data_IF_953096362967
#
_entry.id   IF_953096362967
#
_cell.length_a   1.000
_cell.length_b   1.000
_cell.length_c   1.000
_cell.angle_alpha   90.00
_cell.angle_beta   90.00
_cell.angle_gamma   90.00
#
_symmetry.space_group_name_H-M   'P 1'
#
loop_
_entity.id
_entity.type
_entity.pdbx_description
1 polymer ?
#
# COMPACT_ATOMS: atom_id res chain seq x y z
N UNK A 1 -35.53 0.37 -38.88
CA UNK A 1 -34.52 0.25 -38.20
C UNK A 1 -34.08 -1.36 -38.81
N UNK A 2 -32.64 -1.55 -39.28
CA UNK A 2 -32.33 -2.36 -39.63
C UNK A 2 -32.43 -3.76 -38.41
N UNK A 3 -32.85 -4.99 -39.03
CA UNK A 3 -32.39 -6.07 -37.83
C UNK A 3 -31.06 -6.36 -37.45
N UNK A 4 -30.67 -6.56 -38.40
CA UNK A 4 -28.95 -6.57 -38.42
C UNK A 4 -28.33 -5.60 -37.49
N UNK A 5 -28.67 -4.13 -37.34
CA UNK A 5 -27.95 -3.49 -36.18
C UNK A 5 -28.59 -3.94 -34.78
N UNK A 6 -29.77 -4.10 -34.55
CA UNK A 6 -30.59 -4.36 -33.29
C UNK A 6 -29.62 -5.73 -32.89
N UNK A 7 -29.52 -6.91 -33.99
CA UNK A 7 -29.04 -7.82 -33.38
C UNK A 7 -27.62 -7.44 -32.50
N UNK A 8 -26.61 -6.28 -33.51
CA UNK A 8 -25.18 -6.40 -33.19
C UNK A 8 -25.37 -5.32 -31.68
N UNK A 9 -26.42 -4.83 -31.66
CA UNK A 9 -26.88 -3.63 -30.26
C UNK A 9 -26.75 -4.73 -29.00
N UNK A 10 -27.61 -5.72 -29.51
CA UNK A 10 -27.95 -6.52 -28.31
C UNK A 10 -26.80 -7.52 -27.78
N UNK A 11 -25.81 -8.13 -29.22
CA UNK A 11 -24.80 -8.84 -28.66
C UNK A 11 -23.75 -7.76 -28.18
N UNK A 12 -23.64 -6.79 -28.45
CA UNK A 12 -22.72 -5.87 -27.33
C UNK A 12 -23.04 -5.46 -25.89
N UNK A 13 -24.49 -5.21 -25.94
CA UNK A 13 -25.04 -5.14 -24.19
C UNK A 13 -24.97 -6.28 -23.71
N UNK A 14 -25.25 -7.76 -24.52
CA UNK A 14 -24.65 -9.11 -23.76
C UNK A 14 -23.53 -9.26 -23.43
N UNK A 15 -22.21 -8.95 -24.33
CA UNK A 15 -21.10 -9.13 -24.13
C UNK A 15 -20.58 -7.99 -22.61
N UNK A 16 -21.26 -7.00 -23.05
CA UNK A 16 -20.95 -6.17 -21.55
C UNK A 16 -21.21 -6.66 -20.61
N UNK A 17 -22.48 -7.15 -20.51
CA UNK A 17 -23.23 -7.41 -18.66
C UNK A 17 -22.31 -8.48 -18.74
N UNK A 18 -22.11 -9.48 -19.15
CA UNK A 18 -20.89 -10.72 -19.23
C UNK A 18 -19.77 -10.10 -18.41
N UNK A 19 -19.26 -8.94 -19.13
CA UNK A 19 -18.26 -8.85 -18.55
C UNK A 19 -18.18 -8.01 -16.96
N UNK A 20 -18.95 -7.07 -17.24
CA UNK A 20 -19.42 -6.59 -15.47
C UNK A 20 -19.72 -7.82 -14.49
N UNK A 21 -20.25 -8.94 -15.20
CA UNK A 21 -20.42 -9.70 -13.95
C UNK A 21 -19.35 -10.57 -13.40
N UNK A 22 -18.43 -10.80 -14.71
CA UNK A 22 -17.41 -11.73 -14.25
C UNK A 22 -16.25 -10.48 -13.66
N UNK A 23 -15.99 -9.44 -13.21
CA UNK A 23 -15.34 -8.30 -12.72
C UNK A 23 -15.90 -8.55 -11.80
N UNK A 24 -17.32 -8.44 -11.07
CA UNK A 24 -17.77 -8.32 -9.58
C UNK A 24 -17.38 -9.96 -9.36
N UNK A 25 -17.68 -10.72 -9.92
CA UNK A 25 -17.79 -12.07 -9.09
C UNK A 25 -15.90 -12.42 -9.18
N UNK A 26 -15.59 -11.78 -9.84
CA UNK A 26 -13.50 -12.16 -9.73
C UNK A 26 -13.31 -11.59 -8.56
N UNK A 27 -13.79 -10.04 -8.46
CA UNK A 27 -13.07 -9.07 -7.48
C UNK A 27 -13.56 -9.59 -6.25
N UNK A 28 -15.04 -10.14 -6.04
CA UNK A 28 -15.44 -11.17 -4.87
C UNK A 28 -14.38 -11.97 -4.30
N UNK A 29 -14.05 -13.34 -5.16
CA UNK A 29 -13.47 -14.25 -5.26
C UNK A 29 -12.01 -13.79 -4.95
N UNK A 30 -11.11 -12.78 -5.77
CA UNK A 30 -10.48 -12.19 -4.77
C UNK A 30 -10.19 -11.36 -3.20
N UNK A 31 -11.02 -10.79 -3.13
CA UNK A 31 -11.21 -10.12 -1.72
C UNK A 31 -10.99 -11.61 -0.73
N UNK A 32 -12.07 -12.39 -1.02
CA UNK A 32 -12.26 -13.36 -0.16
C UNK A 32 -10.78 -13.87 -0.02
N UNK A 33 -9.66 -14.45 -1.53
CA UNK A 33 -8.95 -14.73 -1.04
C UNK A 33 -7.66 -14.37 -0.35
N UNK A 34 -7.94 -13.06 -0.12
CA UNK A 34 -7.06 -11.84 -0.04
C UNK A 34 -7.22 -11.91 1.96
N UNK A 35 -8.63 -11.95 2.40
CA UNK A 35 -8.68 -11.96 3.23
C UNK A 35 -8.56 -13.38 4.02
N UNK A 36 -8.48 -14.29 3.43
CA UNK A 36 -8.76 -15.56 4.05
C UNK A 36 -6.79 -16.06 3.95
N UNK A 37 -6.40 -15.60 3.27
CA UNK A 37 -4.47 -15.98 3.09
C UNK A 37 -4.13 -14.99 3.72
N UNK A 38 -4.38 -14.00 3.73
CA UNK A 38 -3.47 -12.69 3.98
C UNK A 38 -3.08 -12.17 2.52
N UNK A 39 -2.27 -11.07 2.57
CA UNK A 39 -1.75 -10.34 1.47
C UNK A 39 -0.49 -11.08 1.36
N UNK A 40 0.25 -11.34 0.30
CA UNK A 40 1.86 -10.91 0.07
C UNK A 40 2.87 -10.08 0.08
N UNK A 41 3.84 -10.42 0.68
CA UNK A 41 5.12 -9.59 0.78
C UNK A 41 4.86 -8.35 1.69
N UNK A 42 5.38 -6.90 0.97
CA UNK A 42 5.17 -5.52 1.42
C UNK A 42 3.12 -5.01 1.53
N UNK A 43 2.66 -5.91 0.59
CA UNK A 43 1.04 -5.39 0.89
C UNK A 43 0.42 -5.88 2.34
N UNK A 44 1.12 -7.26 2.65
CA UNK A 44 0.55 -7.54 4.15
C UNK A 44 1.27 -6.59 5.19
N UNK A 45 2.19 -6.23 5.06
CA UNK A 45 2.37 -5.36 5.83
C UNK A 45 2.29 -3.91 5.77
N UNK A 46 1.75 -3.50 4.64
CA UNK A 46 1.37 -2.08 4.64
C UNK A 46 -0.75 -2.00 5.13
N UNK A 47 -1.29 -3.06 4.89
CA UNK A 47 -2.23 -3.75 5.46
C UNK A 47 -2.29 -3.69 7.14
N UNK A 48 -1.19 -4.54 7.77
CA UNK A 48 -1.37 -4.63 8.80
C UNK A 48 -1.44 -3.42 9.54
N UNK A 49 -0.46 -2.58 9.01
CA UNK A 49 0.45 -1.07 9.67
C UNK A 49 -1.02 -0.34 9.47
N UNK A 50 -1.92 -0.07 8.38
CA UNK A 50 -3.15 0.47 8.87
C UNK A 50 -4.18 0.31 9.34
N UNK A 51 -4.21 -1.09 9.74
CA UNK A 51 -6.04 -1.44 10.46
C UNK A 51 -5.15 -2.30 11.64
N UNK A 52 -4.06 -3.00 12.27
CA UNK A 52 -3.93 -4.22 13.11
C UNK A 52 -2.79 -3.76 13.96
N UNK A 53 -1.83 -2.83 13.42
CA UNK A 53 -0.50 -2.09 14.45
C UNK A 53 -0.93 -2.11 15.85
N UNK A 54 -0.59 -2.73 16.58
CA UNK A 54 -0.59 -2.14 18.42
C UNK A 54 0.61 -2.13 18.97
N UNK A 55 1.80 -2.48 17.80
CA UNK A 55 3.35 -2.30 18.70
C UNK A 55 3.79 -0.96 19.37
N UNK A 56 4.69 -1.17 20.56
CA UNK A 56 5.53 0.12 21.13
C UNK A 56 6.15 0.89 20.33
N UNK A 57 6.52 -0.30 19.84
CA UNK A 57 7.76 0.30 18.82
C UNK A 57 7.55 -0.20 17.24
N UNK A 58 7.28 0.93 15.71
CA UNK A 58 7.39 0.57 14.77
C UNK A 58 8.84 0.69 14.00
N UNK A 59 8.97 -0.28 13.19
CA UNK A 59 10.09 0.41 11.85
C UNK A 59 9.90 1.05 11.04
N UNK A 60 10.26 2.12 10.37
CA UNK A 60 9.27 2.44 8.88
C UNK A 60 11.17 2.52 7.82
N UNK A 61 10.68 1.88 6.78
CA UNK A 61 12.05 2.42 6.21
C UNK A 61 12.11 1.52 4.85
N UNK A 62 13.15 1.39 4.11
CA UNK A 62 13.13 0.81 2.72
C UNK A 62 13.99 -0.47 3.31
N UNK A 63 14.44 -1.56 2.33
CA UNK A 63 15.66 -2.46 2.45
C UNK A 63 16.83 -2.28 3.48
N UNK A 64 16.82 -1.29 4.28
CA UNK A 64 17.63 -1.27 5.36
C UNK A 64 16.60 -1.21 6.32
N UNK A 65 15.28 -0.84 6.25
CA UNK A 65 14.47 -1.76 7.81
C UNK A 65 14.83 -2.72 7.56
N UNK A 66 14.57 -3.83 6.93
CA UNK A 66 14.06 -5.32 6.31
C UNK A 66 15.65 -5.72 7.06
N UNK A 67 16.12 -5.49 6.24
CA UNK A 67 17.89 -6.16 6.89
C UNK A 67 18.71 -5.84 8.09
N UNK A 68 18.65 -4.39 8.62
CA UNK A 68 19.19 -4.10 9.61
C UNK A 68 18.85 -4.38 10.92
N UNK A 69 17.16 -4.18 11.24
CA UNK A 69 16.51 -4.64 12.54
C UNK A 69 15.81 -6.02 12.23
N UNK A 70 15.98 -6.28 13.41
CA UNK A 70 15.46 -7.63 13.96
C UNK A 70 14.54 -7.36 15.33
N UNK A 71 13.51 -7.66 15.02
CA UNK A 71 12.27 -7.21 15.61
C UNK A 71 12.33 -8.03 16.79
N UNK A 72 12.72 -9.14 16.97
CA UNK A 72 12.43 -10.58 17.82
C UNK A 72 13.74 -10.44 18.87
N UNK A 73 14.85 -9.58 18.04
CA UNK A 73 15.97 -9.28 19.41
C UNK A 73 15.79 -8.39 20.49
N UNK A 74 15.29 -6.87 19.72
CA UNK A 74 14.77 -6.57 20.53
C UNK A 74 13.78 -6.57 21.00
N UNK A 75 12.52 -7.19 20.99
CA UNK A 75 11.60 -7.84 21.78
C UNK A 75 12.01 -8.45 23.28
N UNK A 76 13.53 -9.13 22.75
CA UNK A 76 13.67 -10.25 24.09
C UNK A 76 14.43 -9.37 24.65
N UNK A 77 15.42 -8.16 23.97
CA UNK A 77 16.48 -6.54 24.82
C UNK A 77 15.68 -6.21 25.62
N UNK A 78 14.88 -5.47 24.68
CA UNK A 78 14.23 -4.37 25.50
C UNK A 78 12.49 -4.60 26.29
N UNK A 79 12.23 -5.64 26.11
CA UNK A 79 10.93 -6.06 27.06
C UNK A 79 9.97 -4.86 25.97
N UNK A 80 9.64 -4.54 24.92
CA UNK A 80 9.08 -4.17 24.39
C UNK A 80 8.36 -4.64 22.82
N UNK A 81 7.25 -4.05 22.69
CA UNK A 81 6.27 -4.99 21.36
C UNK A 81 7.10 -4.04 19.90
N UNK A 82 7.38 -4.89 18.78
CA UNK A 82 8.41 -4.43 18.04
C UNK A 82 7.70 -4.87 16.55
N UNK A 83 7.18 -3.85 15.49
CA UNK A 83 6.77 -4.68 14.40
C UNK A 83 8.10 -3.50 13.29
N UNK A 84 8.84 -4.49 12.20
CA UNK A 84 9.02 -4.16 11.44
C UNK A 84 8.05 -4.20 9.91
N UNK A 85 7.73 -2.76 9.75
CA UNK A 85 7.29 -2.16 8.42
C UNK A 85 7.69 -1.46 7.03
N UNK A 86 9.30 -1.95 7.08
CA UNK A 86 10.48 -2.28 6.12
C UNK A 86 9.87 -2.89 4.76
N UNK A 87 9.98 -1.93 3.58
CA UNK A 87 9.35 -2.20 2.31
C UNK A 87 10.69 -1.97 1.13
N UNK A 88 10.61 -3.09 0.43
CA UNK A 88 12.03 -2.87 -0.37
C UNK A 88 11.13 -1.48 -1.49
N UNK A 89 12.75 -0.93 -1.87
CA UNK A 89 12.95 0.09 -2.98
C UNK A 89 11.53 1.06 -3.02
N UNK A 90 11.54 1.65 -1.54
CA UNK A 90 11.31 2.63 -0.89
C UNK A 90 11.77 4.39 -0.41
N UNK A 91 11.05 5.32 -0.58
CA UNK A 91 11.39 6.65 -0.65
C UNK A 91 10.67 7.39 0.16
N UNK A 92 11.06 8.57 0.78
CA UNK A 92 10.83 9.22 2.11
C UNK A 92 9.26 9.51 1.71
N UNK A 93 9.05 9.68 0.35
CA UNK A 93 7.51 9.80 0.12
C UNK A 93 6.03 8.62 0.88
N UNK A 94 6.73 7.78 0.28
CA UNK A 94 6.09 6.43 0.76
C UNK A 94 6.39 6.20 2.43
N UNK A 95 7.61 6.38 3.06
CA UNK A 95 7.49 6.47 4.08
C UNK A 95 6.27 7.42 5.22
N UNK A 96 6.37 8.56 4.39
CA UNK A 96 5.49 9.39 5.35
C UNK A 96 4.29 8.77 5.09
N UNK A 97 3.59 8.59 3.83
CA UNK A 97 2.26 7.62 3.67
C UNK A 97 2.11 6.50 4.96
N UNK A 98 3.18 6.03 5.10
CA UNK A 98 3.18 5.02 5.96
C UNK A 98 3.04 5.24 7.41
N UNK A 99 3.58 6.14 8.13
CA UNK A 99 3.66 7.01 8.93
C UNK A 99 2.04 7.27 9.28
N UNK A 100 1.44 8.17 8.26
CA UNK A 100 0.31 8.86 8.28
C UNK A 100 -0.75 7.85 8.79
N UNK A 101 -0.25 6.64 7.84
CA UNK A 101 -1.96 5.69 7.74
C UNK A 101 -1.53 4.76 9.00
N UNK A 102 -0.07 4.67 9.62
CA UNK A 102 -0.46 4.34 10.79
C UNK A 102 -0.87 4.75 12.09
N UNK A 103 -0.49 6.41 11.87
CA UNK A 103 -1.27 7.15 12.90
C UNK A 103 -2.97 7.69 13.05
N UNK A 104 -3.01 7.22 12.08
CA UNK A 104 -4.69 6.73 11.80
C UNK A 104 -5.04 5.78 12.85
N UNK A 105 -4.55 4.46 12.19
CA UNK A 105 -4.73 3.18 13.45
C UNK A 105 -4.63 3.21 14.79
N UNK A 106 -2.99 3.96 14.83
CA UNK A 106 -2.53 3.40 16.39
C UNK A 106 -1.24 4.59 16.60
N UNK A 107 -1.18 4.80 17.76
CA UNK A 107 0.06 5.86 18.24
C UNK A 107 0.79 4.81 19.04
N UNK A 108 2.08 4.40 18.24
CA UNK A 108 3.54 4.08 18.60
C UNK A 108 3.99 4.72 19.67
N UNK A 109 4.70 4.47 20.87
CA UNK A 109 5.24 4.79 21.67
C UNK A 109 6.54 5.44 20.95
N UNK A 110 7.35 5.07 19.72
CA UNK A 110 8.42 5.74 18.75
C UNK A 110 8.16 5.06 17.38
N UNK A 111 8.53 5.40 16.48
CA UNK A 111 8.77 5.02 14.91
C UNK A 111 10.24 5.45 14.76
N UNK A 112 10.98 4.01 14.38
CA UNK A 112 12.25 4.59 13.62
C UNK A 112 12.14 4.58 12.51
N UNK A 113 12.58 5.16 11.95
CA UNK A 113 12.77 5.81 10.67
C UNK A 113 14.29 4.95 9.85
N UNK A 114 14.39 4.53 9.39
CA UNK A 114 15.70 3.67 8.96
C UNK A 114 15.72 4.34 7.24
N UNK A 115 16.89 5.19 7.11
CA UNK A 115 17.29 6.37 6.46
C UNK A 115 18.46 5.58 5.44
N UNK A 116 18.35 5.95 4.48
CA UNK A 116 19.68 6.05 3.59
C UNK A 116 20.03 7.39 2.37
N UNK A 117 21.10 7.69 2.04
CA UNK A 117 21.15 9.09 1.08
C UNK A 117 19.89 8.96 0.26
N UNK A 118 19.84 7.56 -0.47
CA UNK A 118 18.97 7.38 -1.60
C UNK A 118 17.58 7.20 -1.84
N UNK A 119 17.23 7.26 -0.72
CA UNK A 119 15.69 7.49 -0.13
C UNK A 119 15.50 8.59 -0.22
N UNK A 120 16.48 9.76 -0.06
CA UNK A 120 16.11 11.31 -0.26
C UNK A 120 16.16 11.75 -1.65
N UNK A 121 16.49 11.08 -2.33
CA UNK A 121 16.42 11.24 -3.80
C UNK A 121 15.46 11.63 -4.81
N UNK A 122 15.35 13.11 -5.50
CA UNK A 122 14.40 12.82 -6.09
C UNK A 122 14.07 11.99 -7.43
N UNK A 123 15.48 11.25 -7.93
CA UNK A 123 15.64 10.34 -8.87
C UNK A 123 14.95 9.13 -8.66
N UNK A 124 14.47 8.78 -6.90
CA UNK A 124 13.78 7.56 -6.58
C UNK A 124 12.59 7.62 -6.64
N UNK A 125 11.75 7.37 -7.31
CA UNK A 125 10.30 7.30 -7.64
C UNK A 125 9.99 5.73 -6.73
N UNK A 126 9.47 5.94 -4.90
CA UNK A 126 9.59 4.62 -4.29
C UNK A 126 8.45 3.50 -5.25
N UNK A 127 7.89 2.50 -4.79
CA UNK A 127 6.93 1.54 -5.43
C UNK A 127 5.34 2.59 -4.63
N UNK A 128 5.10 3.67 -4.81
CA UNK A 128 4.16 4.53 -4.19
C UNK A 128 2.65 4.06 -4.81
N UNK A 129 2.93 2.77 -6.38
CA UNK A 129 1.38 2.15 -6.59
C UNK A 129 1.06 0.63 -5.54
N UNK A 130 1.93 0.39 -4.25
CA UNK A 130 1.51 -0.35 -3.51
C UNK A 130 0.30 0.10 -2.86
N UNK A 131 0.35 1.51 -2.55
CA UNK A 131 -0.90 2.51 -1.91
C UNK A 131 -1.96 2.07 -2.64
N UNK A 132 -2.37 2.34 -3.78
CA UNK A 132 -3.35 2.13 -4.56
C UNK A 132 -4.66 1.65 -4.19
N UNK A 133 -4.78 0.57 -3.40
CA UNK A 133 -5.89 0.87 -2.57
C UNK A 133 -6.26 1.46 -1.75
N UNK A 134 -5.89 2.23 -1.19
CA UNK A 134 -5.72 3.29 -0.35
C UNK A 134 -6.51 4.31 -0.36
N UNK A 135 -6.45 4.45 -1.80
CA UNK A 135 -7.33 5.57 -2.80
C UNK A 135 -7.92 6.26 -1.89
N UNK A 136 -8.32 7.35 -1.94
CA UNK A 136 -9.44 8.14 -1.14
C UNK A 136 -9.35 7.79 0.58
N UNK A 137 -8.84 6.93 0.51
CA UNK A 137 -9.05 7.12 2.54
C UNK A 137 -8.27 8.41 3.37
N UNK A 138 -7.25 8.69 2.65
CA UNK A 138 -5.75 9.39 3.89
C UNK A 138 -5.66 10.53 2.64
N UNK A 139 -5.93 11.99 2.64
CA UNK A 139 -5.32 12.69 1.69
C UNK A 139 -3.63 13.06 1.40
N UNK A 140 -2.62 12.95 2.42
CA UNK A 140 -1.46 12.12 2.38
C UNK A 140 -0.83 11.12 1.05
N UNK A 141 -1.64 10.09 1.50
CA UNK A 141 -1.78 9.18 0.34
C UNK A 141 -2.36 9.60 -1.55
N UNK A 142 -3.42 9.95 -1.35
CA UNK A 142 -4.21 10.50 -2.92
C UNK A 142 -3.01 11.97 -3.07
N UNK A 143 -2.36 12.46 -2.45
CA UNK A 143 -1.51 13.30 -2.76
C UNK A 143 -0.47 12.74 -3.72
N UNK A 144 0.37 11.85 -3.05
CA UNK A 144 1.61 11.22 -2.96
C UNK A 144 0.91 10.13 -4.16
N UNK A 145 -0.31 9.59 -4.82
CA UNK A 145 -0.67 8.61 -5.62
C UNK A 145 -0.27 10.13 -6.80
N UNK A 146 -1.05 11.08 -6.96
CA UNK A 146 -1.12 12.03 -7.71
C UNK A 146 0.05 12.61 -8.22
N UNK A 147 0.69 12.78 -7.44
CA UNK A 147 2.06 12.87 -7.72
C UNK A 147 2.91 12.19 -8.80
N UNK A 148 3.32 11.08 -8.55
CA UNK A 148 3.47 9.96 -9.12
C UNK A 148 2.92 9.92 -10.67
N UNK A 149 1.10 10.04 -10.70
CA UNK A 149 1.20 10.42 -11.87
C UNK A 149 1.55 11.70 -13.06
N UNK A 150 1.77 12.62 -12.06
CA UNK A 150 2.30 13.59 -12.96
C UNK A 150 3.99 13.79 -13.19
N UNK A 151 4.39 12.79 -12.37
CA UNK A 151 5.99 12.81 -12.39
C UNK A 151 6.76 13.87 -12.27
N UNK A 152 5.89 14.49 -10.78
CA UNK A 152 6.57 15.71 -10.83
C UNK A 152 6.57 15.05 -8.59
N UNK A 153 7.62 14.23 -8.60
CA UNK A 153 7.95 13.93 -6.89
C UNK A 153 8.71 14.40 -5.93
N UNK A 154 9.20 15.65 -6.64
CA UNK A 154 9.81 16.99 -5.67
C UNK A 154 9.46 17.87 -5.43
N UNK A 155 7.80 17.94 -5.76
CA UNK A 155 7.14 19.04 -5.10
C UNK A 155 6.37 18.88 -3.60
N UNK A 156 6.81 17.23 -3.05
CA UNK A 156 5.89 17.50 -1.84
C UNK A 156 6.73 17.13 -0.67
N UNK A 157 7.65 17.70 -0.60
CA UNK A 157 9.10 18.06 0.07
C UNK A 157 9.32 19.30 0.34
#
# INVERSE_FOLDING_TARGET
MNRSIFKLVKTCVSIIVIVLVFDVIFGQVMSFYSKRYGLPGDYAKIEYLFHQANEDVVIIGSSVAINSFMPDIMMDSLGISVFNGGCNAQNIIFFRCMIDGLLECHRPRGVILALQPDDLSDDHIGRIELLNPYYGRNPVIDSALVLQNDGKGSAFL
#
